data_IF_063681694941
#
_entry.id   IF_063681694941
#
_cell.length_a   1.000
_cell.length_b   1.000
_cell.length_c   1.000
_cell.angle_alpha   90.00
_cell.angle_beta   90.00
_cell.angle_gamma   90.00
#
_symmetry.space_group_name_H-M   'P 1'
#
loop_
_entity.id
_entity.type
_entity.pdbx_description
1 polymer ?
#
# COMPACT_ATOMS: atom_id res chain seq x y z
N UNK A 1 -23.62 0.67 -5.02
CA UNK A 1 -23.32 -0.36 -5.61
C UNK A 1 -21.99 -0.09 -6.78
N UNK A 2 -22.83 0.32 -7.69
CA UNK A 2 -22.07 0.97 -9.02
C UNK A 2 -20.58 1.66 -8.71
N UNK A 3 -20.30 2.24 -7.93
CA UNK A 3 -18.79 2.58 -7.19
C UNK A 3 -17.55 1.73 -7.24
N UNK A 4 -18.44 0.91 -5.93
CA UNK A 4 -17.46 -0.36 -5.65
C UNK A 4 -17.11 -1.19 -7.02
N UNK A 5 -18.49 -1.54 -7.74
CA UNK A 5 -18.04 -2.46 -8.64
C UNK A 5 -17.12 -1.88 -10.17
N UNK A 6 -17.09 -0.56 -9.74
CA UNK A 6 -15.93 0.36 -10.75
C UNK A 6 -14.80 0.14 -10.04
N UNK A 7 -15.00 0.07 -8.73
CA UNK A 7 -13.56 0.46 -8.00
C UNK A 7 -12.70 -1.16 -7.92
N UNK A 8 -13.34 -2.07 -8.04
CA UNK A 8 -13.33 -3.31 -7.95
C UNK A 8 -12.41 -4.02 -8.97
N UNK A 9 -12.83 -3.16 -10.29
CA UNK A 9 -12.37 -3.39 -11.80
C UNK A 9 -11.10 -2.49 -11.58
N UNK A 10 -11.06 -1.21 -11.38
CA UNK A 10 -9.52 -0.36 -11.35
C UNK A 10 -8.69 -1.10 -10.96
N UNK A 11 -9.05 -1.67 -9.45
CA UNK A 11 -7.73 -2.71 -8.89
C UNK A 11 -7.40 -3.40 -9.71
N UNK A 12 -8.09 -4.21 -10.20
CA UNK A 12 -8.06 -5.51 -11.29
C UNK A 12 -7.34 -5.12 -12.32
N UNK A 13 -7.39 -4.27 -13.04
CA UNK A 13 -6.96 -3.37 -14.32
C UNK A 13 -5.38 -2.88 -13.87
N UNK A 14 -5.54 -2.19 -12.68
CA UNK A 14 -3.86 -1.86 -12.17
C UNK A 14 -3.01 -3.15 -12.07
N UNK A 15 -3.74 -4.48 -12.13
CA UNK A 15 -2.77 -5.84 -12.02
C UNK A 15 -2.52 -6.31 -13.33
N UNK A 16 -3.34 -5.61 -14.30
CA UNK A 16 -3.07 -5.45 -15.74
C UNK A 16 -2.14 -4.59 -16.14
N UNK A 17 -1.37 -3.76 -15.84
CA UNK A 17 -0.61 -2.78 -16.11
C UNK A 17 -1.00 -1.45 -16.33
N UNK A 18 -2.73 -1.67 -16.29
CA UNK A 18 -3.52 -0.42 -16.97
C UNK A 18 -4.01 0.85 -15.84
N UNK A 19 -3.83 2.01 -15.98
CA UNK A 19 -3.83 2.57 -14.95
C UNK A 19 -5.42 3.09 -15.12
N UNK A 20 -6.55 2.81 -14.84
CA UNK A 20 -7.97 3.16 -15.01
C UNK A 20 -8.76 4.59 -15.13
N UNK A 21 -8.01 5.30 -14.98
CA UNK A 21 -8.20 6.72 -14.43
C UNK A 21 -9.58 7.23 -14.86
N UNK A 22 -10.23 6.96 -16.06
CA UNK A 22 -11.45 7.59 -16.53
C UNK A 22 -12.40 6.69 -15.51
N UNK A 23 -12.17 5.33 -15.27
CA UNK A 23 -13.22 4.85 -14.10
C UNK A 23 -13.59 5.14 -12.81
N UNK A 24 -11.87 5.67 -12.35
CA UNK A 24 -11.54 6.03 -11.15
C UNK A 24 -12.39 7.65 -11.01
N UNK A 25 -12.42 8.26 -12.09
CA UNK A 25 -13.51 9.69 -12.31
C UNK A 25 -15.11 9.02 -11.93
N UNK A 26 -15.11 8.50 -12.63
CA UNK A 26 -16.69 8.10 -12.30
C UNK A 26 -16.45 7.46 -11.23
N UNK A 27 -16.04 6.96 -10.46
CA UNK A 27 -16.31 6.38 -9.14
C UNK A 27 -15.64 7.45 -7.85
N UNK A 28 -15.47 8.50 -8.15
CA UNK A 28 -15.58 9.90 -7.58
C UNK A 28 -16.23 10.96 -7.44
N UNK A 29 -16.93 10.94 -8.67
CA UNK A 29 -18.12 11.09 -8.99
C UNK A 29 -19.08 10.43 -7.88
N UNK A 30 -19.82 9.28 -8.06
CA UNK A 30 -20.12 8.49 -7.20
C UNK A 30 -20.19 9.08 -6.15
N UNK A 31 -19.00 8.94 -5.27
CA UNK A 31 -18.29 9.57 -3.91
C UNK A 31 -18.55 11.28 -3.39
N UNK A 32 -18.48 11.74 -4.25
CA UNK A 32 -18.88 13.32 -3.79
C UNK A 32 -20.38 13.21 -3.69
N UNK A 33 -20.76 12.43 -4.17
CA UNK A 33 -22.88 12.51 -3.74
C UNK A 33 -23.23 11.39 -3.19
N UNK A 34 -22.06 10.82 -2.67
CA UNK A 34 -22.48 9.76 -1.09
C UNK A 34 -22.52 10.74 0.00
N UNK A 35 -23.64 10.29 0.73
CA UNK A 35 -23.99 10.34 2.01
C UNK A 35 -23.15 9.47 3.16
N UNK A 36 -22.71 8.95 2.61
CA UNK A 36 -22.07 7.96 3.47
C UNK A 36 -20.73 8.07 3.72
N UNK A 37 -19.63 8.62 4.78
CA UNK A 37 -18.33 8.66 5.24
C UNK A 37 -17.64 7.79 4.69
N UNK A 38 -17.63 6.36 5.46
CA UNK A 38 -17.35 5.21 4.58
C UNK A 38 -17.02 5.03 3.43
N UNK A 39 -18.39 4.79 2.52
CA UNK A 39 -17.74 4.58 1.24
C UNK A 39 -17.57 6.15 0.81
N UNK A 40 -17.39 7.17 0.87
CA UNK A 40 -16.53 8.27 0.44
C UNK A 40 -15.36 8.36 0.84
N UNK A 41 -14.68 7.75 1.88
CA UNK A 41 -13.37 7.66 2.34
C UNK A 41 -12.72 6.22 1.86
N UNK A 42 -13.22 5.10 1.36
CA UNK A 42 -13.01 3.97 0.34
C UNK A 42 -12.45 4.01 -0.75
N UNK A 43 -13.60 5.16 -1.66
CA UNK A 43 -13.73 5.28 -2.83
C UNK A 43 -12.18 6.33 -3.20
N UNK A 44 -11.87 7.00 -2.31
CA UNK A 44 -11.02 8.29 -2.64
C UNK A 44 -9.90 7.65 -2.15
N UNK A 45 -9.38 6.29 -1.20
CA UNK A 45 -8.18 5.93 -1.00
C UNK A 45 -8.07 5.13 -2.61
N UNK A 46 -8.91 4.57 -2.95
CA UNK A 46 -9.07 3.67 -4.17
C UNK A 46 -8.65 4.89 -5.23
N UNK A 47 -9.03 5.49 -5.46
CA UNK A 47 -8.59 6.55 -6.51
C UNK A 47 -7.23 6.78 -6.23
N UNK A 48 -7.11 7.50 -4.97
CA UNK A 48 -5.71 7.69 -4.56
C UNK A 48 -4.79 7.00 -5.50
N UNK A 49 -4.82 5.54 -5.13
CA UNK A 49 -3.68 4.29 -5.38
C UNK A 49 -3.71 4.33 -7.10
N UNK A 50 -5.00 4.70 -7.56
CA UNK A 50 -4.90 4.64 -9.31
C UNK A 50 -3.84 5.38 -9.82
N UNK A 51 -4.78 6.93 -9.04
CA UNK A 51 -3.57 8.34 -9.90
C UNK A 51 -2.14 8.00 -9.50
N UNK A 52 -1.99 7.75 -8.23
CA UNK A 52 -0.53 6.91 -7.72
C UNK A 52 0.18 6.17 -8.83
N UNK A 53 -0.28 5.19 -9.18
CA UNK A 53 0.00 4.10 -9.97
C UNK A 53 0.32 4.66 -11.77
N UNK A 54 -0.64 5.88 -11.63
CA UNK A 54 -0.50 6.61 -12.90
C UNK A 54 0.29 7.78 -13.13
N UNK A 55 1.67 7.88 -11.54
CA UNK A 55 2.48 9.23 -12.06
C UNK A 55 1.68 10.17 -11.51
N UNK A 56 0.64 10.79 -11.23
CA UNK A 56 -0.41 12.16 -11.51
C UNK A 56 -0.68 11.75 -9.58
N UNK A 57 0.94 12.99 -9.08
CA UNK A 57 0.80 12.93 -7.82
C UNK A 57 -0.28 14.16 -7.12
N UNK A 58 -0.76 15.27 -8.38
CA UNK A 58 -1.89 16.10 -7.74
C UNK A 58 -3.01 15.43 -7.66
N UNK A 59 -3.25 14.64 -8.20
CA UNK A 59 -4.77 14.25 -8.19
C UNK A 59 -4.59 13.03 -6.58
N UNK A 60 -3.52 12.20 -6.82
CA UNK A 60 -2.94 11.49 -5.73
C UNK A 60 -3.54 12.40 -3.92
N UNK A 61 -2.74 13.50 -4.40
CA UNK A 61 -3.06 14.50 -2.90
C UNK A 61 -4.00 14.48 -2.79
N UNK A 62 -5.01 15.15 -3.79
CA UNK A 62 -5.98 15.42 -3.98
C UNK A 62 -7.40 14.37 -3.05
N UNK A 63 -7.09 12.98 -4.17
CA UNK A 63 -7.77 12.20 -3.15
C UNK A 63 -7.95 11.51 -1.99
N UNK A 64 -6.35 11.51 -1.73
CA UNK A 64 -6.22 11.46 0.03
C UNK A 64 -6.77 12.15 0.60
N UNK A 65 -6.46 13.49 0.42
CA UNK A 65 -7.09 14.96 1.53
C UNK A 65 -8.73 14.58 1.44
N UNK A 66 -9.44 14.37 0.30
CA UNK A 66 -10.66 14.10 0.19
C UNK A 66 -11.27 12.70 1.48
N UNK A 67 -10.15 11.92 1.37
CA UNK A 67 -10.24 10.76 2.37
C UNK A 67 -10.51 10.73 3.89
N UNK A 68 -9.31 11.56 3.79
CA UNK A 68 -9.37 12.49 5.35
C UNK A 68 -10.27 12.89 5.76
N UNK A 69 -10.69 14.17 5.14
CA UNK A 69 -12.13 15.13 5.21
C UNK A 69 -12.89 13.95 5.39
N UNK A 70 -13.34 12.94 4.79
CA UNK A 70 -14.56 11.57 4.93
C UNK A 70 -14.27 11.03 6.39
N UNK A 71 -13.13 10.68 7.18
CA UNK A 71 -12.90 10.50 8.31
C UNK A 71 -13.28 11.44 9.28
N UNK A 72 -12.52 12.42 9.02
CA UNK A 72 -13.18 13.79 10.27
C UNK A 72 -14.73 13.95 10.39
N UNK A 73 -15.44 13.74 9.71
CA UNK A 73 -16.89 14.04 9.76
C UNK A 73 -17.59 12.86 10.08
N UNK A 74 -17.35 13.10 11.42
CA UNK A 74 -18.31 12.51 12.92
C UNK A 74 -20.00 12.57 12.54
N UNK A 75 -20.02 12.36 11.58
CA UNK A 75 -21.64 12.75 11.54
C UNK A 75 -22.81 11.36 11.67
N UNK A 76 -23.43 11.00 12.56
CA UNK A 76 -23.70 9.68 13.10
C UNK A 76 -24.41 8.70 12.09
N UNK A 77 -23.05 8.00 11.18
CA UNK A 77 -23.74 7.20 10.14
C UNK A 77 -25.15 6.50 10.47
N UNK A 78 -25.68 6.55 9.87
CA UNK A 78 -26.46 4.91 9.33
C UNK A 78 -25.67 3.84 9.26
N UNK A 79 -25.57 2.81 9.55
CA UNK A 79 -24.65 1.77 9.74
C UNK A 79 -23.78 1.69 8.58
N UNK A 80 -22.52 1.72 8.80
CA UNK A 80 -21.95 1.83 7.28
C UNK A 80 -21.74 0.31 6.81
N UNK A 81 -21.85 0.14 5.65
CA UNK A 81 -21.89 -1.32 5.10
C UNK A 81 -20.62 -1.75 4.96
N UNK A 82 -20.92 -2.99 5.30
CA UNK A 82 -19.17 -3.82 5.68
C UNK A 82 -18.34 -3.40 4.75
N UNK A 83 -19.02 -3.54 3.31
CA UNK A 83 -17.55 -3.41 2.36
C UNK A 83 -16.86 -2.12 2.64
N UNK A 84 -17.78 -1.23 3.42
CA UNK A 84 -16.37 -0.04 3.76
C UNK A 84 -16.18 0.79 4.81
N UNK A 85 -16.67 -0.21 5.97
CA UNK A 85 -16.38 0.19 7.44
C UNK A 85 -15.13 -0.06 7.91
N UNK A 86 -14.34 -1.44 7.37
CA UNK A 86 -13.15 -1.62 7.81
C UNK A 86 -12.07 -0.91 7.16
N UNK A 87 -12.50 0.21 5.79
CA UNK A 87 -11.13 1.22 5.58
C UNK A 87 -11.69 2.00 5.69
N UNK A 88 -12.48 2.67 6.51
CA UNK A 88 -12.93 3.82 7.31
C UNK A 88 -11.98 4.13 8.74
N UNK A 89 -10.48 4.28 8.74
CA UNK A 89 -9.60 4.20 9.91
C UNK A 89 -8.50 5.23 9.32
N UNK A 90 -8.38 5.91 10.77
CA UNK A 90 -6.60 6.59 10.42
C UNK A 90 -5.81 5.49 10.42
N UNK A 91 -5.66 4.38 10.49
CA UNK A 91 -4.60 3.30 10.11
C UNK A 91 -4.47 3.05 8.21
N UNK A 92 -5.85 2.73 8.39
CA UNK A 92 -6.02 2.28 6.47
C UNK A 92 -5.51 3.18 5.92
N UNK A 93 -6.36 4.71 5.95
CA UNK A 93 -5.22 5.75 5.54
C UNK A 93 -4.36 6.20 5.24
N UNK A 94 -3.29 5.91 6.39
CA UNK A 94 -2.00 6.28 6.62
C UNK A 94 -1.25 5.09 5.70
N UNK A 95 -1.81 3.80 5.80
CA UNK A 95 -1.47 2.98 4.66
C UNK A 95 -1.38 2.84 3.23
N UNK A 96 -2.68 3.69 2.58
CA UNK A 96 -2.40 4.01 1.67
C UNK A 96 -2.01 5.33 1.12
N UNK A 97 -1.99 6.04 1.92
CA UNK A 97 -1.17 7.46 1.69
C UNK A 97 0.50 6.83 1.15
N UNK A 98 0.87 6.60 2.59
CA UNK A 98 2.24 5.80 2.13
C UNK A 98 2.57 5.16 1.15
N UNK A 99 2.22 4.21 0.80
CA UNK A 99 1.88 3.26 -0.49
C UNK A 99 1.67 3.81 -1.77
N UNK A 100 0.86 5.19 -1.73
CA UNK A 100 0.68 6.32 -2.53
C UNK A 100 1.74 7.15 -2.81
N UNK A 101 2.48 6.89 -1.81
CA UNK A 101 3.56 8.58 -1.82
C UNK A 101 5.18 7.50 -2.09
N UNK A 102 5.10 5.90 -1.49
CA UNK A 102 6.28 5.03 -2.15
C UNK A 102 6.12 5.26 -3.91
N UNK A 103 4.85 4.93 -3.93
CA UNK A 103 4.43 4.72 -5.88
C UNK A 103 5.45 6.33 -6.40
N UNK A 104 5.02 7.03 -6.19
CA UNK A 104 5.35 8.19 -6.50
C UNK A 104 6.87 8.55 -6.45
N UNK A 105 7.76 7.89 -5.45
CA UNK A 105 9.02 8.01 -5.32
C UNK A 105 8.78 9.73 -4.71
N UNK A 106 8.26 9.72 -3.11
CA UNK A 106 7.83 10.77 -2.21
C UNK A 106 8.45 10.69 -1.05
N UNK A 107 9.74 10.33 -0.38
CA UNK A 107 9.68 9.65 0.70
C UNK A 107 9.67 10.21 1.84
N UNK A 108 9.76 11.35 1.48
CA UNK A 108 9.54 12.42 2.83
C UNK A 108 7.77 12.26 3.53
N UNK A 109 6.93 11.84 2.27
CA UNK A 109 6.17 12.10 2.66
C UNK A 109 5.05 10.33 3.00
N UNK A 110 5.86 9.59 2.21
CA UNK A 110 5.99 8.10 2.25
C UNK A 110 6.02 7.26 4.04
N UNK A 111 7.33 7.79 4.45
CA UNK A 111 7.60 7.01 6.04
C UNK A 111 7.42 7.58 6.90
N UNK A 112 6.73 8.71 7.08
CA UNK A 112 6.33 8.95 8.33
C UNK A 112 4.60 8.53 8.38
N UNK A 113 4.26 8.51 7.46
CA UNK A 113 2.79 7.70 7.01
C UNK A 113 2.84 6.43 6.82
N UNK A 114 4.00 5.26 6.87
CA UNK A 114 4.19 4.26 7.02
C UNK A 114 4.09 3.47 8.37
N UNK A 115 5.39 4.20 8.56
CA UNK A 115 5.51 4.13 10.11
C UNK A 115 4.59 4.42 11.24
N UNK A 116 4.03 5.83 10.83
CA UNK A 116 2.65 5.44 11.73
C UNK A 116 1.70 4.73 12.05
N UNK A 117 1.32 3.80 10.57
CA UNK A 117 0.50 2.64 10.30
C UNK A 117 1.02 1.78 11.04
N UNK A 118 2.35 1.21 10.65
CA UNK A 118 2.82 -0.08 10.92
C UNK A 118 2.93 0.18 13.08
N UNK A 119 3.13 1.24 13.43
CA UNK A 119 3.16 1.38 15.19
C UNK A 119 2.14 0.51 15.66
N UNK A 120 0.68 0.55 15.17
CA UNK A 120 -0.27 0.95 15.43
C UNK A 120 -0.96 -0.96 14.92
N UNK A 121 -0.40 -1.76 13.49
CA UNK A 121 -1.11 -2.61 13.09
C UNK A 121 -0.73 -3.87 13.95
N UNK A 122 -1.15 -4.78 14.13
CA UNK A 122 -0.67 -5.63 14.62
C UNK A 122 -0.27 -7.19 14.19
N UNK A 123 0.75 -7.63 14.66
CA UNK A 123 1.49 -8.41 14.06
C UNK A 123 0.37 -10.08 13.29
N UNK A 124 -0.70 -9.92 14.52
CA UNK A 124 -1.70 -10.99 14.24
C UNK A 124 -2.40 -10.66 12.58
N UNK A 125 -1.88 -9.75 12.11
CA UNK A 125 -2.13 -9.40 10.64
C UNK A 125 -1.20 -9.96 10.14
N UNK A 126 -0.22 -11.17 10.19
CA UNK A 126 0.88 -10.79 9.74
C UNK A 126 1.05 -10.99 8.07
N UNK A 127 0.23 -11.24 7.54
CA UNK A 127 0.20 -11.50 5.86
C UNK A 127 -0.11 -9.72 5.81
N UNK A 128 -0.93 -8.76 5.63
CA UNK A 128 -0.86 -7.62 5.54
C UNK A 128 0.11 -6.61 6.14
N UNK A 129 0.48 -7.09 7.04
CA UNK A 129 1.73 -6.04 7.84
C UNK A 129 3.57 -6.73 7.11
N UNK A 130 3.17 -7.91 6.42
CA UNK A 130 4.35 -7.82 5.56
C UNK A 130 4.73 -7.53 4.50
N UNK A 131 3.37 -7.47 4.10
CA UNK A 131 3.25 -6.46 2.80
C UNK A 131 3.41 -4.60 3.14
N UNK A 132 2.90 -4.62 3.98
CA UNK A 132 3.00 -3.07 4.16
C UNK A 132 4.66 -2.70 4.49
N UNK A 133 4.67 -3.34 5.50
CA UNK A 133 6.55 -2.83 5.72
C UNK A 133 7.74 -3.52 4.59
N UNK A 134 7.14 -3.96 3.21
CA UNK A 134 7.45 -4.10 2.08
C UNK A 134 7.78 -2.49 1.68
N UNK A 135 6.61 -1.83 1.58
CA UNK A 135 6.71 -0.45 1.44
C UNK A 135 6.92 0.20 2.03
N UNK A 136 7.47 0.38 3.40
CA UNK A 136 8.34 0.89 4.03
C UNK A 136 9.38 0.50 4.17
N UNK A 137 10.14 -0.30 3.50
CA UNK A 137 11.26 0.02 2.87
C UNK A 137 12.17 -0.08 1.91
N UNK A 138 10.93 -0.04 0.99
CA UNK A 138 10.84 0.59 -0.07
C UNK A 138 10.69 2.37 -0.55
N UNK A 139 10.25 2.90 0.70
CA UNK A 139 10.49 4.08 0.69
C UNK A 139 11.77 4.80 1.17
N UNK A 140 12.30 3.88 2.34
CA UNK A 140 13.38 3.67 3.37
C UNK A 140 14.79 3.84 1.85
N UNK A 141 14.35 3.05 1.26
CA UNK A 141 15.62 2.43 0.35
C UNK A 141 15.64 3.92 -0.63
N UNK A 142 14.33 4.66 -1.44
CA UNK A 142 14.19 6.16 -1.76
C UNK A 142 14.86 7.02 -1.36
N UNK A 143 14.30 7.33 0.27
CA UNK A 143 15.15 8.16 1.18
C UNK A 143 16.90 7.89 1.44
N UNK A 144 17.52 7.29 0.76
CA UNK A 144 18.85 6.92 1.01
C UNK A 144 19.43 5.95 2.95
N UNK A 145 18.25 5.69 3.09
CA UNK A 145 18.15 5.28 4.79
C UNK A 145 17.75 3.52 4.28
N UNK A 146 19.46 2.80 3.61
CA UNK A 146 19.29 1.47 4.15
C UNK A 146 19.14 0.84 5.03
N UNK A 147 19.94 0.95 5.72
CA UNK A 147 19.99 0.46 7.42
C UNK A 147 18.37 -0.07 7.66
N UNK A 148 17.75 1.41 7.64
CA UNK A 148 15.84 1.56 8.03
C UNK A 148 15.12 0.34 7.56
N UNK A 149 16.13 0.65 5.64
CA UNK A 149 14.89 -0.56 4.34
C UNK A 149 15.05 -2.01 5.08
N UNK A 150 16.61 -2.10 5.25
CA UNK A 150 16.89 -3.31 5.39
C UNK A 150 16.25 -3.86 6.88
N UNK A 151 16.20 -3.51 7.78
CA UNK A 151 15.53 -3.92 9.37
C UNK A 151 13.83 -4.19 8.64
N UNK A 152 13.44 -3.29 8.03
CA UNK A 152 12.04 -3.24 7.89
C UNK A 152 11.49 -4.43 6.98
N UNK A 153 12.56 -4.89 5.66
CA UNK A 153 12.20 -5.52 4.76
C UNK A 153 12.74 -7.25 5.30
N UNK A 154 13.82 -7.04 6.23
CA UNK A 154 13.82 -8.40 7.56
C UNK A 154 12.97 -8.36 7.98
N UNK A 155 11.93 -7.75 8.73
CA UNK A 155 10.71 -8.09 9.43
C UNK A 155 9.61 -8.80 8.93
N UNK A 156 9.85 -7.76 7.56
CA UNK A 156 8.48 -8.48 6.73
C UNK A 156 8.78 -10.26 6.15
N UNK A 157 10.19 -10.77 5.61
CA UNK A 157 10.53 -11.95 5.45
C UNK A 157 9.84 -12.65 6.75
N UNK A 158 10.16 -12.42 7.85
CA UNK A 158 10.07 -13.07 9.31
C UNK A 158 7.93 -13.21 9.25
N UNK A 159 7.24 -12.14 8.85
CA UNK A 159 5.95 -12.18 9.10
C UNK A 159 5.68 -13.11 7.76
N UNK A 160 6.24 -13.30 7.06
CA UNK A 160 5.85 -13.99 5.63
C UNK A 160 6.14 -15.17 6.01
N UNK A 161 6.82 -15.54 6.64
CA UNK A 161 7.71 -17.52 7.02
C UNK A 161 6.91 -18.31 6.86
N UNK A 162 5.59 -18.15 7.40
CA UNK A 162 4.61 -19.15 7.62
C UNK A 162 2.79 -18.37 6.62
N UNK A 163 3.45 -17.87 5.99
CA UNK A 163 2.38 -17.17 4.78
C UNK A 163 2.68 -18.10 3.01
N UNK A 164 1.64 -19.03 2.79
CA UNK A 164 1.60 -19.06 1.75
C UNK A 164 0.51 -18.38 0.75
N UNK A 165 1.68 -17.03 0.00
CA UNK A 165 1.17 -16.40 -0.89
C UNK A 165 2.12 -15.90 -1.70
N UNK A 166 1.88 -16.22 -3.22
CA UNK A 166 2.47 -15.91 -3.93
C UNK A 166 2.94 -14.37 -4.61
N UNK A 167 2.06 -13.28 -4.28
CA UNK A 167 1.88 -12.15 -4.41
C UNK A 167 2.87 -10.90 -3.22
N UNK A 168 2.71 -11.15 -1.67
CA UNK A 168 3.38 -10.16 -0.96
C UNK A 168 5.02 -11.13 -1.10
N UNK A 169 4.87 -12.18 -1.55
CA UNK A 169 6.77 -12.49 -1.77
C UNK A 169 7.46 -12.32 -3.02
N UNK A 170 6.31 -12.38 -4.71
CA UNK A 170 7.01 -11.53 -5.36
C UNK A 170 7.64 -9.97 -5.06
N UNK A 171 6.85 -9.05 -4.28
CA UNK A 171 7.18 -7.61 -3.36
C UNK A 171 8.44 -7.77 -3.11
N UNK A 172 8.16 -8.59 -1.96
CA UNK A 172 9.45 -8.92 -1.12
C UNK A 172 10.43 -8.97 -1.87
N UNK A 173 10.58 -10.04 -2.77
CA UNK A 173 11.59 -10.12 -3.69
C UNK A 173 11.97 -9.07 -4.73
N UNK A 174 11.38 -8.45 -4.90
CA UNK A 174 11.29 -6.99 -6.06
C UNK A 174 12.11 -5.95 -5.33
N UNK A 175 11.56 -5.93 -3.83
CA UNK A 175 12.35 -5.14 -2.96
C UNK A 175 13.86 -5.43 -2.50
N UNK A 176 13.77 -6.92 -2.65
CA UNK A 176 15.18 -6.87 -1.81
C UNK A 176 16.39 -7.03 -3.14
N UNK A 177 15.64 -6.93 -4.24
CA UNK A 177 16.69 -7.13 -5.49
C UNK A 177 17.38 -5.91 -5.46
N UNK A 178 16.22 -4.45 -4.67
CA UNK A 178 17.34 -3.43 -4.64
C UNK A 178 18.59 -3.21 -3.69
N UNK A 179 18.65 -4.21 -3.41
CA UNK A 179 20.06 -4.05 -2.01
C UNK A 179 21.06 -4.47 -2.58
N UNK A 180 20.87 -5.17 -3.62
CA UNK A 180 22.16 -5.77 -4.15
C UNK A 180 23.26 -4.89 -4.60
N UNK A 181 23.07 -3.60 -4.76
CA UNK A 181 23.88 -2.35 -4.70
C UNK A 181 24.51 -1.71 -3.28
N UNK A 182 24.01 -2.14 -2.64
CA UNK A 182 24.08 -1.82 -1.16
C UNK A 182 24.92 -2.84 0.35
N UNK A 183 25.84 -4.22 -0.79
CA UNK A 183 25.72 -5.28 0.22
C UNK A 183 26.98 -4.62 1.63
N UNK A 184 27.71 -3.65 1.10
CA UNK A 184 28.02 -3.24 2.12
C UNK A 184 28.11 -2.88 3.53
N UNK A 185 26.76 -2.23 3.45
CA UNK A 185 25.68 -1.85 4.71
C UNK A 185 25.69 -2.46 5.60
N UNK A 186 25.15 -2.48 6.73
CA UNK A 186 25.29 -3.54 7.83
C UNK A 186 23.48 -3.82 7.58
N UNK A 187 23.47 -5.31 8.03
CA UNK A 187 22.68 -6.08 7.54
C UNK A 187 22.00 -6.60 6.41
N UNK A 188 22.46 -5.72 5.47
CA UNK A 188 22.12 -6.04 4.03
C UNK A 188 22.49 -7.65 3.83
N UNK A 189 23.50 -7.91 4.03
CA UNK A 189 23.83 -9.64 3.50
C UNK A 189 23.67 -10.33 4.07
N UNK A 190 23.22 -10.38 5.51
CA UNK A 190 22.17 -11.26 5.76
C UNK A 190 20.79 -11.06 5.75
N UNK A 191 20.39 -9.79 5.12
CA UNK A 191 19.07 -10.04 4.50
C UNK A 191 19.33 -10.37 2.95
N UNK A 192 19.85 -10.08 2.26
CA UNK A 192 19.89 -11.04 0.63
C UNK A 192 20.19 -12.43 0.88
N UNK A 193 20.87 -13.15 2.01
CA UNK A 193 20.83 -14.52 2.24
C UNK A 193 19.68 -14.99 2.42
N UNK A 194 18.22 -14.28 2.83
CA UNK A 194 17.12 -14.51 2.83
C UNK A 194 16.58 -15.01 1.38
N UNK A 195 16.81 -14.73 0.93
CA UNK A 195 16.34 -15.11 -0.91
C UNK A 195 15.86 -16.08 -0.61
N UNK A 196 14.65 -16.77 -0.82
CA UNK A 196 14.39 -17.59 -1.13
C UNK A 196 14.61 -18.68 -2.39
N UNK A 197 14.99 -19.55 -2.47
CA UNK A 197 15.52 -20.57 -3.31
C UNK A 197 15.09 -20.61 -4.67
N UNK A 198 15.19 -20.19 -5.81
CA UNK A 198 14.00 -20.19 -6.81
C UNK A 198 13.64 -21.43 -7.25
N UNK A 199 12.74 -21.76 -7.00
CA UNK A 199 11.80 -23.12 -7.33
C UNK A 199 11.95 -23.58 -8.61
N UNK A 200 12.48 -22.99 -9.59
CA UNK A 200 12.91 -23.35 -10.82
C UNK A 200 14.52 -23.29 -11.69
N UNK A 201 15.21 -24.27 -10.39
CA UNK A 201 15.96 -24.96 -11.37
C UNK A 201 16.22 -26.25 -11.14
N UNK A 202 14.83 -27.39 -11.07
CA UNK A 202 15.04 -28.67 -10.72
C UNK A 202 15.12 -28.96 -12.13
N UNK A 203 16.46 -29.27 -12.68
CA UNK A 203 16.35 -29.57 -14.63
C UNK A 203 15.88 -30.65 -15.15
N UNK A 204 15.44 -30.72 -16.14
CA UNK A 204 15.59 -31.24 -17.64
C UNK A 204 15.94 -30.82 -18.77
#
# INVERSE_FOLDING_TARGET
>A
MAGNALCLRSYQLISLGQAATDLTDKSLEVAARSAQPAVKSLLYQRGAWTYAVAGNAERTAFALGQAEEALGNNHVPAEAPDWASWAHSQTELEIIAGRCWTELRRPLRAVPALEAAMAKYDDSHARDKSLYLSWLADAYLDAGEVEHAATSLGRAFDLSSNVASARPQQRLGAVLDQFEDHKSVAGVADLLARRPANPVQVGR
#
